data_IF_956278948907
#
_entry.id   IF_956278948907
#
_cell.length_a   1.000
_cell.length_b   1.000
_cell.length_c   1.000
_cell.angle_alpha   90.00
_cell.angle_beta   90.00
_cell.angle_gamma   90.00
#
_symmetry.space_group_name_H-M   'P 1'
#
loop_
_entity.id
_entity.type
_entity.pdbx_description
1 polymer ?
#
# COMPACT_ATOMS: atom_id res chain seq x y z
N UNK A 1 23.24 -6.32 14.09
CA UNK A 1 22.23 -5.13 13.82
C UNK A 1 21.74 -5.55 12.22
N UNK A 2 21.09 -6.52 12.02
CA UNK A 2 20.37 -6.91 10.57
C UNK A 2 18.82 -6.46 10.44
N UNK A 3 18.32 -5.66 9.72
CA UNK A 3 17.20 -5.62 9.53
C UNK A 3 15.89 -6.39 9.02
N UNK A 4 15.21 -6.55 9.77
CA UNK A 4 13.90 -7.39 9.71
C UNK A 4 12.97 -6.99 9.07
N UNK A 5 13.43 -7.97 7.57
CA UNK A 5 12.69 -7.59 5.97
C UNK A 5 11.25 -7.71 6.41
N UNK A 6 10.14 -6.25 6.74
CA UNK A 6 8.95 -6.69 7.19
C UNK A 6 8.50 -6.58 5.17
N UNK A 7 8.44 -8.24 5.16
CA UNK A 7 7.93 -8.89 3.80
C UNK A 7 6.25 -8.71 3.90
N UNK A 8 5.51 -7.44 4.48
CA UNK A 8 4.44 -7.61 4.60
C UNK A 8 4.17 -6.16 4.35
N UNK A 9 3.76 -6.46 2.63
CA UNK A 9 3.37 -5.70 1.82
C UNK A 9 1.91 -5.02 2.71
N UNK A 10 1.95 -3.68 2.31
CA UNK A 10 1.06 -3.10 2.97
C UNK A 10 -0.13 -3.45 2.49
N UNK A 11 -0.93 -3.95 3.20
CA UNK A 11 -3.11 -4.08 2.96
C UNK A 11 -3.51 -2.90 2.58
N UNK A 12 -4.70 -3.40 2.23
CA UNK A 12 -5.78 -1.96 1.72
C UNK A 12 -6.45 -2.12 2.47
N UNK A 13 -6.66 -1.03 3.57
CA UNK A 13 -7.84 -0.16 4.16
C UNK A 13 -9.24 -0.61 4.27
N UNK A 14 -9.44 -0.79 2.57
CA UNK A 14 -10.69 -1.28 2.61
C UNK A 14 -10.80 -2.55 2.07
N UNK A 15 -10.16 -3.37 1.91
CA UNK A 15 -10.79 -4.39 1.23
C UNK A 15 -9.60 -5.28 1.81
N UNK A 16 -8.63 -5.16 2.42
CA UNK A 16 -8.06 -6.30 3.11
C UNK A 16 -7.19 -6.84 2.75
N UNK A 17 -7.05 -6.61 0.90
CA UNK A 17 -6.61 -7.08 -0.39
C UNK A 17 -4.50 -6.99 0.02
N UNK A 18 -3.57 -7.36 -0.16
CA UNK A 18 -2.10 -7.23 -0.49
C UNK A 18 -1.81 -6.00 -1.02
N UNK A 19 -1.30 -5.03 -0.92
CA UNK A 19 -0.85 -4.24 -1.92
C UNK A 19 0.94 -4.14 -2.81
N UNK A 20 0.31 -5.04 -4.17
CA UNK A 20 2.35 -5.61 -4.01
C UNK A 20 3.25 -4.52 -4.28
N UNK A 21 3.02 -3.44 -4.76
CA UNK A 21 3.82 -2.12 -5.11
C UNK A 21 3.27 -0.76 -5.06
N UNK A 22 4.16 0.32 -4.88
CA UNK A 22 3.86 1.30 -5.09
C UNK A 22 3.59 1.89 -6.45
N UNK A 23 3.10 2.99 -6.82
CA UNK A 23 2.76 3.35 -7.85
C UNK A 23 3.66 4.41 -8.34
N UNK A 24 4.87 4.07 -9.34
CA UNK A 24 5.72 5.04 -9.59
C UNK A 24 5.41 6.64 -9.86
N UNK A 25 4.16 6.76 -10.71
CA UNK A 25 3.98 7.79 -11.29
C UNK A 25 3.56 8.97 -10.22
N UNK A 26 2.54 8.55 -9.20
CA UNK A 26 1.73 9.35 -8.09
C UNK A 26 2.64 8.85 -6.82
N UNK A 27 3.36 8.39 -6.93
CA UNK A 27 3.95 8.23 -5.28
C UNK A 27 2.80 7.11 -4.32
N UNK A 28 1.98 6.87 -4.79
CA UNK A 28 0.49 6.08 -3.82
C UNK A 28 0.47 5.26 -4.05
N UNK A 29 -0.04 4.46 -3.06
CA UNK A 29 -0.89 2.92 -2.65
C UNK A 29 -1.73 2.77 -3.06
N UNK A 30 -1.97 2.36 -4.81
CA UNK A 30 -3.06 1.67 -5.17
C UNK A 30 -3.40 0.37 -5.33
N UNK A 31 -4.62 0.03 -4.75
CA UNK A 31 -4.93 -1.49 -4.54
C UNK A 31 -5.62 -1.96 -5.79
N UNK A 32 -5.22 -2.92 -6.22
CA UNK A 32 -5.96 -3.15 -7.64
C UNK A 32 -7.29 -3.77 -7.39
N UNK A 33 -7.78 -4.42 -6.22
CA UNK A 33 -9.18 -4.94 -5.72
C UNK A 33 -9.97 -4.12 -5.90
N UNK A 34 -9.61 -2.71 -4.36
CA UNK A 34 -10.44 -1.50 -4.43
C UNK A 34 -10.00 -0.34 -5.33
N UNK A 35 -10.93 0.33 -5.76
CA UNK A 35 -10.20 1.45 -6.09
C UNK A 35 -9.84 2.71 -5.33
N UNK A 36 -8.97 2.56 -4.30
CA UNK A 36 -8.13 2.91 -3.16
C UNK A 36 -7.19 3.60 -3.37
N UNK A 37 -6.57 4.87 -3.27
CA UNK A 37 -5.63 5.41 -2.95
C UNK A 37 -5.24 5.62 -1.31
N UNK A 38 -4.21 5.31 -1.38
CA UNK A 38 -3.32 5.07 0.17
C UNK A 38 -2.08 5.69 -0.19
N UNK A 39 -1.83 6.57 0.91
CA UNK A 39 -0.76 7.41 1.11
C UNK A 39 0.82 6.46 1.61
N UNK A 40 1.24 6.94 1.66
CA UNK A 40 2.73 6.13 2.66
C UNK A 40 2.74 5.63 4.14
N UNK A 41 1.85 6.31 4.57
CA UNK A 41 1.37 6.26 5.67
C UNK A 41 0.28 5.36 6.08
N UNK A 42 -0.20 5.00 5.16
CA UNK A 42 -1.52 4.04 5.22
C UNK A 42 -2.58 4.59 5.21
N UNK A 43 -3.04 6.35 5.17
CA UNK A 43 -4.12 6.53 5.28
C UNK A 43 -4.70 7.03 3.89
N UNK A 44 -5.81 7.05 3.76
CA UNK A 44 -6.59 7.01 2.68
C UNK A 44 -6.69 8.61 1.87
N UNK A 45 -6.21 8.34 0.59
CA UNK A 45 -6.36 9.63 0.00
C UNK A 45 -7.71 9.66 -0.68
N UNK A 46 -8.62 10.48 -1.11
CA UNK A 46 -10.18 10.70 -1.05
C UNK A 46 -9.72 11.30 -2.40
#
# INVERSE_FOLDING_TARGET
MTTDSRDGHPQCSGCGAPIPERDPLVGWWLCDDCPLALADDGSRLA
#
